data_IF_439811106914
#
_entry.id   IF_439811106914
#
_cell.length_a   1.000
_cell.length_b   1.000
_cell.length_c   1.000
_cell.angle_alpha   90.00
_cell.angle_beta   90.00
_cell.angle_gamma   90.00
#
_symmetry.space_group_name_H-M   'P 1'
#
loop_
_entity.id
_entity.type
_entity.pdbx_description
1 polymer ?
#
# COMPACT_ATOMS: atom_id res chain seq x y z
N UNK A 1 3.56 15.94 29.38
CA UNK A 1 2.69 16.07 28.91
C UNK A 1 2.28 14.37 28.72
N UNK A 2 1.52 13.30 28.75
CA UNK A 2 1.43 12.25 27.92
C UNK A 2 1.58 11.96 26.70
N UNK A 3 2.16 12.51 25.76
CA UNK A 3 2.29 12.00 24.22
C UNK A 3 1.04 10.91 23.77
N UNK A 4 -0.04 11.07 23.23
CA UNK A 4 -1.41 10.62 23.15
C UNK A 4 -0.54 9.77 21.95
N UNK A 5 -0.75 8.78 22.02
CA UNK A 5 -0.36 7.90 21.05
C UNK A 5 -1.64 8.00 19.56
N UNK A 6 -2.20 9.02 19.28
CA UNK A 6 -2.81 9.82 18.25
C UNK A 6 -1.76 10.93 17.93
N UNK A 7 -1.27 11.59 18.77
CA UNK A 7 -0.20 12.48 18.44
C UNK A 7 1.27 12.51 17.66
N UNK A 8 1.52 10.92 18.28
CA UNK A 8 2.56 10.57 17.12
C UNK A 8 1.97 9.76 15.79
N UNK A 9 1.38 9.20 16.03
CA UNK A 9 0.23 9.16 14.51
C UNK A 9 0.17 10.76 13.28
N UNK A 10 -0.46 11.76 13.92
CA UNK A 10 -0.35 12.92 13.36
C UNK A 10 0.70 13.55 13.01
N UNK A 11 2.20 12.73 13.85
CA UNK A 11 3.57 13.49 13.29
C UNK A 11 3.78 12.68 12.09
N UNK A 12 3.38 11.20 12.12
CA UNK A 12 3.65 10.62 11.10
C UNK A 12 3.04 10.85 9.59
N UNK A 13 1.54 11.20 9.64
CA UNK A 13 0.56 11.95 8.79
C UNK A 13 1.53 13.02 8.53
N UNK A 14 1.76 13.86 9.02
CA UNK A 14 2.36 14.89 8.81
C UNK A 14 3.86 14.64 7.75
N UNK A 15 4.77 14.01 7.73
CA UNK A 15 5.84 13.80 7.09
C UNK A 15 5.47 13.07 5.49
N UNK A 16 4.17 12.56 5.30
CA UNK A 16 4.33 11.75 4.08
C UNK A 16 3.76 12.97 3.35
N UNK A 17 2.86 14.21 3.18
CA UNK A 17 3.01 15.02 2.44
C UNK A 17 4.75 15.87 1.83
N UNK A 18 5.32 15.95 3.40
CA UNK A 18 6.30 16.63 2.87
C UNK A 18 7.34 15.47 2.08
N UNK A 19 7.37 14.54 2.38
CA UNK A 19 8.10 13.47 1.26
C UNK A 19 7.68 13.44 0.16
N UNK A 20 6.44 13.60 -0.38
CA UNK A 20 5.90 14.19 -1.67
C UNK A 20 6.58 15.38 -1.93
N UNK A 21 6.44 16.20 -1.55
CA UNK A 21 7.45 17.35 -2.40
C UNK A 21 8.60 17.05 -2.23
N UNK A 22 9.23 16.44 -1.37
CA UNK A 22 11.03 15.91 -1.47
C UNK A 22 11.19 15.21 -3.07
N UNK A 23 10.25 13.73 -3.04
CA UNK A 23 10.44 13.29 -4.40
C UNK A 23 9.86 14.18 -5.01
N UNK A 24 9.35 14.93 -5.26
CA UNK A 24 8.39 15.97 -6.12
C UNK A 24 7.14 15.10 -7.25
N UNK A 25 6.63 14.32 -6.80
CA UNK A 25 5.70 13.40 -7.13
C UNK A 25 4.75 14.09 -8.17
N UNK A 26 4.93 13.65 -8.73
CA UNK A 26 3.90 13.87 -10.06
C UNK A 26 2.01 13.93 -9.97
N UNK A 27 1.25 14.22 -10.74
CA UNK A 27 0.39 13.91 -10.41
C UNK A 27 -0.12 12.39 -11.07
N UNK A 28 0.33 12.23 -12.24
CA UNK A 28 0.39 10.62 -12.78
C UNK A 28 0.68 9.45 -11.92
N UNK A 29 1.88 9.77 -11.07
CA UNK A 29 2.65 8.99 -10.18
C UNK A 29 1.63 9.12 -8.59
N UNK A 30 1.10 9.68 -8.14
CA UNK A 30 0.28 10.10 -7.31
C UNK A 30 -0.91 8.92 -7.48
N UNK A 31 -1.48 9.26 -9.03
CA UNK A 31 -2.71 8.79 -9.55
C UNK A 31 -2.39 7.00 -9.01
N UNK A 32 -1.47 6.79 -9.65
CA UNK A 32 -1.11 5.05 -9.61
C UNK A 32 -0.85 4.84 -8.21
N UNK A 33 -0.10 5.32 -7.62
CA UNK A 33 -0.03 4.81 -6.41
C UNK A 33 -1.43 4.87 -5.14
N UNK A 34 -1.72 5.83 -5.44
CA UNK A 34 -3.25 5.53 -4.75
C UNK A 34 -4.34 4.45 -5.49
N UNK A 35 -4.05 4.14 -5.89
CA UNK A 35 -4.70 2.73 -6.95
C UNK A 35 -3.90 1.58 -6.54
N UNK A 36 -2.77 1.47 -6.54
CA UNK A 36 -1.56 0.48 -5.90
C UNK A 36 -1.58 0.25 -4.23
N UNK A 37 -1.95 1.50 -3.21
CA UNK A 37 -2.36 1.33 -2.24
C UNK A 37 -3.75 0.70 -1.88
N UNK A 38 -4.82 0.79 -2.75
CA UNK A 38 -5.73 -0.02 -2.59
C UNK A 38 -6.19 -1.37 -2.91
N UNK A 39 -5.43 -1.40 -3.89
CA UNK A 39 -4.62 -3.07 -4.30
C UNK A 39 -3.65 -4.17 -3.73
N UNK A 40 -3.28 -3.30 -2.52
CA UNK A 40 -2.22 -3.98 -1.85
C UNK A 40 -2.79 -4.72 -0.37
N UNK A 41 -4.53 -4.60 -0.14
CA UNK A 41 -5.16 -4.80 0.74
C UNK A 41 -5.82 -5.85 0.13
N UNK A 42 -5.48 -7.35 0.35
CA UNK A 42 -6.02 -8.64 -0.11
C UNK A 42 -6.74 -9.34 1.32
N UNK A 43 -7.80 -9.90 1.35
CA UNK A 43 -8.07 -11.02 2.17
C UNK A 43 -7.35 -12.45 2.33
N UNK A 44 -7.06 -12.99 3.41
CA UNK A 44 -6.29 -14.08 3.61
C UNK A 44 -6.86 -15.24 2.75
N UNK A 45 -8.30 -15.26 2.85
CA UNK A 45 -8.96 -16.32 2.22
C UNK A 45 -9.18 -16.19 0.31
N UNK A 46 -8.54 -15.04 0.11
CA UNK A 46 -8.08 -14.79 -1.58
C UNK A 46 -9.48 -14.24 -2.03
N UNK A 47 -9.34 -13.28 -3.17
CA UNK A 47 -10.46 -12.91 -4.10
C UNK A 47 -11.26 -13.97 -4.90
N UNK A 48 -12.36 -13.57 -5.10
CA UNK A 48 -13.15 -14.73 -6.05
C UNK A 48 -12.66 -14.89 -7.01
N UNK A 49 -11.47 -13.56 -7.95
CA UNK A 49 -11.42 -13.48 -9.05
C UNK A 49 -9.73 -13.07 -9.06
N UNK A 50 -9.10 -14.06 -8.14
CA UNK A 50 -7.72 -13.57 -7.95
C UNK A 50 -6.66 -13.19 -8.77
N UNK A 51 -6.82 -13.75 -9.89
CA UNK A 51 -6.16 -13.51 -11.05
C UNK A 51 -6.24 -12.34 -11.94
N UNK A 52 -7.54 -11.56 -12.08
CA UNK A 52 -7.74 -10.20 -12.57
C UNK A 52 -7.50 -9.25 -11.37
N UNK A 53 -7.51 -9.55 -10.12
CA UNK A 53 -6.70 -8.67 -9.09
C UNK A 53 -5.50 -8.45 -9.40
N UNK A 54 -4.30 -9.60 -9.51
CA UNK A 54 -3.02 -9.62 -10.09
C UNK A 54 -3.23 -8.55 -11.50
N UNK A 55 -3.58 -9.23 -11.95
CA UNK A 55 -3.36 -8.82 -13.54
C UNK A 55 -3.50 -7.14 -13.29
N UNK A 56 -4.52 -6.79 -12.96
CA UNK A 56 -4.86 -5.23 -12.55
C UNK A 56 -4.06 -4.88 -11.84
N UNK A 57 -3.02 -5.16 -10.58
CA UNK A 57 -2.11 -4.64 -9.88
C UNK A 57 -0.78 -4.35 -10.57
N UNK A 58 -1.08 -5.49 -11.13
CA UNK A 58 0.60 -5.57 -12.67
C UNK A 58 0.27 -4.70 -13.63
N UNK A 59 -0.85 -4.23 -14.35
CA UNK A 59 -0.92 -3.09 -14.83
C UNK A 59 -0.81 -1.91 -14.22
N UNK A 60 -1.63 -1.50 -13.14
CA UNK A 60 -0.76 0.12 -12.59
C UNK A 60 0.69 0.18 -11.78
N UNK A 61 0.87 -0.88 -11.86
CA UNK A 61 2.38 -0.96 -11.39
C UNK A 61 3.43 -0.78 -13.08
N UNK A 62 3.10 -1.44 -14.38
CA UNK A 62 3.74 -0.85 -15.15
C UNK A 62 3.17 0.36 -15.63
N UNK A 63 1.82 1.06 -15.58
CA UNK A 63 1.28 2.37 -15.61
C UNK A 63 2.12 3.28 -14.88
N UNK A 64 2.50 2.94 -13.49
CA UNK A 64 3.67 3.36 -12.72
C UNK A 64 4.98 3.73 -13.09
N UNK A 65 5.95 2.45 -13.66
CA UNK A 65 6.96 2.83 -14.49
C UNK A 65 6.89 3.50 -15.49
N UNK A 66 5.77 3.57 -16.39
CA UNK A 66 5.54 4.52 -17.51
C UNK A 66 5.68 5.78 -17.13
N UNK A 67 4.86 6.31 -15.86
CA UNK A 67 4.87 7.59 -15.82
C UNK A 67 6.37 8.20 -14.81
N UNK A 68 6.79 7.17 -14.72
CA UNK A 68 8.12 7.51 -13.86
C UNK A 68 8.90 7.89 -15.35
N UNK A 69 9.23 7.10 -15.82
CA UNK A 69 9.82 7.01 -17.80
C UNK A 69 9.37 8.22 -18.53
N UNK A 70 7.95 8.80 -18.57
CA UNK A 70 7.65 9.96 -19.25
C UNK A 70 8.19 11.34 -18.85
N UNK A 71 8.78 11.34 -17.39
CA UNK A 71 8.78 12.27 -16.53
C UNK A 71 10.75 12.19 -16.72
N UNK A 72 11.65 11.55 -17.47
CA UNK A 72 12.70 11.96 -17.48
C UNK A 72 13.51 12.61 -18.20
N UNK A 73 13.60 13.80 -18.12
CA UNK A 73 14.44 14.72 -18.35
C UNK A 73 15.65 15.12 -17.31
N UNK A 74 15.60 14.24 -16.72
CA UNK A 74 16.92 14.08 -15.55
C UNK A 74 17.91 12.93 -15.28
N UNK A 75 18.36 13.11 -14.62
CA UNK A 75 20.18 12.01 -14.27
C UNK A 75 19.29 10.83 -13.19
N UNK A 76 18.34 11.11 -12.51
CA UNK A 76 18.33 9.49 -11.72
C UNK A 76 17.62 8.36 -12.92
N UNK A 77 18.40 7.05 -12.47
CA UNK A 77 18.15 6.18 -12.82
C UNK A 77 15.88 5.96 -12.72
N UNK A 78 15.34 5.10 -13.83
CA UNK A 78 14.33 5.14 -13.46
C UNK A 78 14.30 3.99 -12.24
N UNK A 79 14.75 2.68 -12.34
CA UNK A 79 14.77 1.77 -11.01
C UNK A 79 14.99 2.52 -9.59
N UNK A 80 16.15 3.08 -9.61
CA UNK A 80 16.00 3.95 -7.77
C UNK A 80 14.44 4.87 -7.92
N UNK A 81 13.84 6.02 -8.81
CA UNK A 81 12.92 6.38 -8.87
C UNK A 81 11.64 5.62 -8.14
N UNK A 82 11.94 4.45 -8.86
CA UNK A 82 10.76 3.55 -8.89
C UNK A 82 10.87 2.85 -7.26
N UNK A 83 11.78 2.72 -7.04
CA UNK A 83 12.25 2.09 -5.79
C UNK A 83 11.61 3.49 -4.28
N UNK A 84 11.95 4.57 -4.54
CA UNK A 84 12.01 6.01 -3.46
C UNK A 84 10.38 5.66 -4.06
N UNK A 85 9.34 5.51 -5.00
CA UNK A 85 8.06 5.54 -4.62
C UNK A 85 7.39 4.42 -4.15
N UNK A 86 7.64 2.81 -4.12
CA UNK A 86 7.50 1.81 -3.73
C UNK A 86 7.97 2.02 -1.89
N UNK A 87 8.73 2.03 -1.51
CA UNK A 87 9.22 2.43 -0.48
C UNK A 87 7.93 3.99 0.40
N UNK A 88 7.87 4.50 -0.25
CA UNK A 88 7.06 6.00 0.20
C UNK A 88 5.62 5.22 0.51
N UNK A 89 5.26 4.16 -0.74
CA UNK A 89 3.95 3.52 -0.53
C UNK A 89 4.09 2.47 1.09
N UNK A 90 5.04 1.75 1.19
CA UNK A 90 5.47 0.79 1.52
C UNK A 90 4.99 1.03 3.32
N UNK A 91 5.68 2.69 3.49
CA UNK A 91 5.73 3.72 4.69
C UNK A 91 3.90 4.22 4.87
N UNK A 92 3.61 4.60 3.69
CA UNK A 92 2.15 5.32 4.26
C UNK A 92 0.72 3.83 4.30
N UNK A 93 1.17 2.35 3.52
CA UNK A 93 0.86 1.12 4.23
C UNK A 93 0.99 1.26 5.85
N UNK A 94 1.84 1.04 6.37
CA UNK A 94 1.71 1.00 7.92
C UNK A 94 1.69 2.36 8.72
N UNK A 95 1.47 3.28 8.34
CA UNK A 95 0.81 4.32 8.84
C UNK A 95 -0.74 4.07 8.95
N UNK A 96 -1.39 3.52 7.79
CA UNK A 96 -2.47 3.33 7.66
C UNK A 96 -2.99 2.03 8.53
N UNK A 97 -2.10 1.46 8.66
CA UNK A 97 -2.86 0.05 9.62
C UNK A 97 -2.31 0.43 10.63
N UNK A 98 -1.18 1.75 11.20
CA UNK A 98 -1.36 2.19 13.01
C UNK A 98 -2.71 3.00 13.38
N UNK A 99 -3.51 3.58 11.95
CA UNK A 99 -4.57 4.78 12.14
C UNK A 99 -5.80 3.49 11.95
N UNK A 100 -5.68 2.22 11.26
CA UNK A 100 -7.09 1.44 11.39
C UNK A 100 -7.20 0.86 13.06
N UNK A 101 -5.84 0.20 13.59
CA UNK A 101 -5.59 -0.10 14.58
C UNK A 101 -6.24 0.85 15.84
N UNK A 102 -5.77 2.44 15.26
CA UNK A 102 -6.17 3.05 16.74
C UNK A 102 -7.66 3.70 16.48
N UNK A 103 -8.05 3.62 15.15
CA UNK A 103 -9.67 3.76 14.82
C UNK A 103 -10.76 2.56 15.32
N UNK A 104 -10.13 1.20 15.21
CA UNK A 104 -11.21 -0.15 16.01
C UNK A 104 -10.76 0.14 17.84
N UNK A 105 -9.75 0.52 18.36
CA UNK A 105 -9.82 0.31 19.87
C UNK A 105 -10.78 1.54 20.06
N UNK A 106 -10.36 2.49 19.42
CA UNK A 106 -11.38 3.73 19.62
C UNK A 106 -13.39 3.88 19.43
N UNK A 107 -12.99 2.56 18.45
CA UNK A 107 -14.85 2.39 18.23
C UNK A 107 -15.04 1.92 19.50
N UNK A 108 -14.46 0.41 19.70
CA UNK A 108 -14.79 -0.63 21.03
C UNK A 108 -14.43 -0.01 22.10
N UNK A 109 -13.71 1.21 22.59
CA UNK A 109 -14.00 2.26 23.97
C UNK A 109 -14.96 3.28 23.82
N UNK A 110 -15.83 3.59 22.80
CA UNK A 110 -16.44 4.25 21.94
C UNK A 110 -17.52 5.05 23.19
N UNK A 111 -17.77 4.35 24.34
CA UNK A 111 -18.82 4.76 25.13
C UNK A 111 -17.66 5.42 26.32
N UNK A 112 -16.83 4.79 26.62
CA UNK A 112 -15.80 5.05 27.76
C UNK A 112 -15.30 6.48 27.22
N UNK A 113 -14.65 6.76 25.91
CA UNK A 113 -14.11 7.74 25.32
C UNK A 113 -15.15 8.65 25.00
N UNK A 114 -16.53 8.94 25.42
CA UNK A 114 -17.62 9.88 24.12
C UNK A 114 -17.53 10.39 23.29
N UNK A 115 -16.58 9.32 22.01
CA UNK A 115 -16.74 9.48 20.84
C UNK A 115 -17.79 8.87 20.05
N UNK A 116 -18.33 10.02 19.46
CA UNK A 116 -19.30 9.14 18.15
C UNK A 116 -18.86 8.93 16.94
N UNK A 117 -19.75 8.10 16.49
CA UNK A 117 -19.26 7.28 14.94
C UNK A 117 -19.85 7.65 14.04
N UNK A 118 -20.04 7.81 13.02
CA UNK A 118 -21.33 7.84 11.56
C UNK A 118 -21.90 6.44 11.33
N UNK A 119 -23.07 6.44 11.10
CA UNK A 119 -23.13 5.41 10.70
C UNK A 119 -22.99 4.22 9.42
N UNK A 120 -22.18 4.68 8.35
CA UNK A 120 -21.47 4.28 7.52
C UNK A 120 -19.68 3.89 8.13
N UNK A 121 -19.66 4.97 9.07
CA UNK A 121 -18.25 4.18 9.53
C UNK A 121 -18.45 3.05 10.69
N UNK A 122 -19.17 2.93 10.82
CA UNK A 122 -20.02 1.94 12.26
C UNK A 122 -20.25 0.87 11.41
N UNK A 123 -21.16 0.88 10.45
CA UNK A 123 -21.27 -0.50 9.73
C UNK A 123 -19.66 -1.00 8.83
N UNK A 124 -18.65 -0.23 8.26
CA UNK A 124 -17.23 -0.63 8.08
C UNK A 124 -16.49 -1.17 9.03
N UNK A 125 -16.81 -0.72 10.23
CA UNK A 125 -15.76 -0.98 11.29
C UNK A 125 -15.99 -2.43 11.55
N UNK A 126 -17.30 -2.27 12.30
CA UNK A 126 -18.03 -3.69 12.50
C UNK A 126 -18.25 -5.22 11.68
N UNK A 127 -18.02 -4.68 10.58
CA UNK A 127 -17.79 -5.78 9.25
C UNK A 127 -16.19 -6.34 9.34
N UNK A 128 -15.35 -5.37 9.79
CA UNK A 128 -13.64 -5.90 9.80
C UNK A 128 -13.34 -6.06 10.77
N UNK A 129 -14.02 -5.78 12.21
CA UNK A 129 -13.70 -5.85 13.81
C UNK A 129 -13.48 -7.53 13.54
N UNK A 130 -14.35 -8.55 13.32
CA UNK A 130 -14.40 -9.51 13.49
C UNK A 130 -12.89 -10.56 12.74
N UNK A 131 -12.59 -10.04 11.51
CA UNK A 131 -11.25 -10.44 10.91
C UNK A 131 -10.06 -9.84 11.13
N UNK A 132 -10.24 -8.72 12.01
CA UNK A 132 -8.92 -8.40 12.73
C UNK A 132 -8.81 -9.01 14.21
N UNK A 133 -10.16 -9.21 14.91
CA UNK A 133 -9.97 -9.93 15.99
C UNK A 133 -9.73 -11.31 16.12
N UNK A 134 -10.30 -12.18 14.74
CA UNK A 134 -9.60 -13.44 14.26
C UNK A 134 -8.39 -14.03 14.00
N UNK A 135 -7.30 -12.70 13.57
CA UNK A 135 -5.87 -12.76 13.14
C UNK A 135 -6.00 -13.21 11.94
N UNK A 136 -7.06 -12.84 11.44
CA UNK A 136 -7.78 -12.84 9.79
C UNK A 136 -7.13 -11.06 9.16
N UNK A 137 -6.15 -10.96 9.48
CA UNK A 137 -5.52 -9.80 8.97
C UNK A 137 -4.45 -10.50 8.62
N UNK A 138 -4.54 -10.75 7.43
CA UNK A 138 -4.06 -10.80 5.86
C UNK A 138 -2.69 -9.82 6.10
N UNK A 139 -1.54 -10.53 6.06
CA UNK A 139 -0.20 -9.82 5.58
C UNK A 139 -0.85 -8.84 4.70
N UNK A 140 -1.12 -7.77 5.75
CA UNK A 140 -1.36 -6.07 4.75
C UNK A 140 -0.10 -5.52 3.37
N UNK A 141 -0.89 -6.31 2.39
CA UNK A 141 0.41 -7.06 1.46
C UNK A 141 1.55 -7.35 0.86
N UNK A 142 2.55 -8.30 0.72
CA UNK A 142 3.58 -8.55 0.43
C UNK A 142 4.49 -6.78 0.01
N UNK A 143 5.33 -6.33 0.76
CA UNK A 143 5.73 -5.41 0.53
C UNK A 143 5.88 -5.30 -0.85
N UNK A 144 5.56 -3.88 -1.82
CA UNK A 144 5.85 -4.08 -3.19
C UNK A 144 7.21 -3.85 -3.54
N UNK A 145 8.00 -3.47 -2.46
CA UNK A 145 9.61 -3.91 -2.81
C UNK A 145 10.27 -5.39 -2.54
N UNK A 146 9.23 -6.37 -1.54
CA UNK A 146 9.34 -7.73 -1.88
C UNK A 146 9.03 -8.32 -3.16
N UNK A 147 8.21 -7.52 -3.38
CA UNK A 147 7.65 -8.56 -4.67
C UNK A 147 8.20 -7.40 -5.96
N UNK A 148 8.60 -6.49 -5.93
CA UNK A 148 9.95 -6.50 -6.84
C UNK A 148 11.31 -6.68 -6.56
N UNK A 149 12.02 -7.09 -5.34
CA UNK A 149 13.18 -7.64 -5.47
C UNK A 149 12.98 -8.91 -5.54
N UNK A 150 11.84 -10.07 -5.37
CA UNK A 150 11.74 -11.26 -6.33
C UNK A 150 11.74 -11.30 -7.19
N UNK A 151 11.31 -10.35 -7.82
CA UNK A 151 10.86 -10.12 -9.50
C UNK A 151 12.54 -9.94 -10.30
N UNK A 152 13.10 -8.70 -9.79
CA UNK A 152 14.21 -8.46 -9.67
C UNK A 152 15.27 -9.50 -10.01
N UNK A 153 15.68 -10.21 -8.57
CA UNK A 153 16.67 -11.37 -8.40
C UNK A 153 16.61 -12.39 -9.98
N UNK A 154 14.88 -12.83 -9.69
CA UNK A 154 14.41 -13.52 -11.33
C UNK A 154 15.04 -13.20 -12.52
N UNK A 155 14.80 -11.96 -13.18
CA UNK A 155 14.92 -11.30 -14.68
C UNK A 155 16.19 -10.65 -14.13
N UNK A 156 17.00 -10.74 -13.61
CA UNK A 156 18.54 -10.22 -13.98
C UNK A 156 18.32 -9.14 -14.79
N UNK A 157 18.03 -8.06 -13.49
CA UNK A 157 18.38 -6.57 -14.59
C UNK A 157 17.45 -6.27 -15.36
N UNK A 158 17.09 -4.78 -15.12
CA UNK A 158 16.28 -4.00 -15.89
C UNK A 158 16.27 -3.55 -17.18
N UNK A 159 16.64 -4.85 -18.29
CA UNK A 159 16.94 -4.71 -19.44
C UNK A 159 15.69 -5.00 -20.48
N UNK A 160 15.00 -5.42 -20.55
CA UNK A 160 14.00 -6.14 -21.23
C UNK A 160 12.65 -4.96 -20.73
N UNK A 161 12.17 -4.42 -22.33
CA UNK A 161 10.63 -3.93 -22.16
C UNK A 161 9.60 -5.16 -21.93
N UNK A 162 8.84 -5.45 -20.74
CA UNK A 162 8.00 -6.28 -20.33
C UNK A 162 7.33 -6.68 -21.45
N UNK A 163 8.01 -8.07 -22.10
CA UNK A 163 7.07 -8.64 -23.10
C UNK A 163 6.09 -9.16 -22.58
N UNK A 164 4.66 -9.35 -22.94
CA UNK A 164 3.88 -10.06 -22.85
C UNK A 164 4.08 -11.58 -22.36
N UNK A 165 3.74 -12.09 -20.73
CA UNK A 165 4.21 -13.33 -20.66
C UNK A 165 5.11 -13.15 -19.00
N UNK A 166 4.88 -12.69 -18.18
CA UNK A 166 5.69 -12.82 -16.90
C UNK A 166 4.99 -13.21 -15.54
N UNK A 167 4.65 -14.22 -16.11
CA UNK A 167 3.94 -15.26 -14.90
C UNK A 167 4.27 -15.29 -13.77
N UNK A 168 3.04 -13.92 -12.75
CA UNK A 168 3.37 -13.78 -11.50
C UNK A 168 3.24 -14.93 -11.09
N UNK A 169 4.36 -15.14 -9.59
CA UNK A 169 4.27 -16.46 -9.17
C UNK A 169 3.17 -16.51 -8.02
N UNK A 170 1.99 -18.10 -8.33
CA UNK A 170 0.94 -17.52 -6.91
C UNK A 170 1.33 -17.02 -5.89
N UNK A 171 0.73 -16.63 -4.82
CA UNK A 171 0.94 -16.24 -4.13
C UNK A 171 1.00 -17.77 -2.75
N UNK A 172 0.57 -18.71 -2.95
CA UNK A 172 0.22 -19.71 -2.70
C UNK A 172 2.18 -20.39 -2.66
N UNK A 173 3.07 -19.84 -3.23
CA UNK A 173 3.93 -20.36 -3.54
C UNK A 173 5.49 -19.74 -2.17
N UNK A 174 4.93 -19.00 -1.18
CA UNK A 174 5.53 -18.53 -0.22
C UNK A 174 4.94 -18.43 0.90
N UNK A 175 4.32 -19.86 1.64
CA UNK A 175 4.50 -19.92 3.09
C UNK A 175 5.66 -21.29 2.92
#
# INVERSE_FOLDING_TARGET
MKESSFYSLCLTMWQIPQEFVKLQVSQEEFLCMKVLLLLNTIPLEGLRSQNQFEEMRSSYIRELIKAIGLRQKGVVPSSQRFYQLTKLLDNLHDLVKQLHLYCLNTFIQSRALSVEFPEMMSEVIAAQLPKILAGMNVPFGQSLLLTFHIKEERDGGFEKPFGSEAIIPPVSAVI
#
